data_IF_294811554394
#
_entry.id   IF_294811554394
#
_cell.length_a   1.000
_cell.length_b   1.000
_cell.length_c   1.000
_cell.angle_alpha   90.00
_cell.angle_beta   90.00
_cell.angle_gamma   90.00
#
_symmetry.space_group_name_H-M   'P 1'
#
loop_
_entity.id
_entity.type
_entity.pdbx_description
1 polymer ?
#
# COMPACT_ATOMS: atom_id res chain seq x y z
N UNK A 1 -36.76 -55.47 -29.91
CA UNK A 1 -37.57 -54.31 -29.34
C UNK A 1 -35.85 -53.77 -28.53
N UNK A 2 -35.31 -53.13 -28.98
CA UNK A 2 -34.84 -52.44 -30.25
C UNK A 2 -33.84 -51.44 -30.05
N UNK A 3 -33.15 -51.17 -31.13
CA UNK A 3 -32.86 -51.09 -32.14
C UNK A 3 -31.49 -50.79 -32.60
N UNK A 4 -30.92 -51.83 -33.98
CA UNK A 4 -30.03 -51.63 -35.30
C UNK A 4 -28.68 -50.43 -34.22
N UNK A 5 -27.51 -50.79 -34.48
CA UNK A 5 -26.51 -51.10 -35.48
C UNK A 5 -25.81 -49.99 -35.92
N UNK A 6 -24.51 -50.34 -36.26
CA UNK A 6 -23.42 -49.35 -36.14
C UNK A 6 -22.61 -48.66 -36.98
N UNK A 7 -21.30 -48.37 -36.88
CA UNK A 7 -20.11 -47.91 -37.73
C UNK A 7 -20.27 -46.37 -38.21
N UNK A 8 -19.44 -45.55 -37.88
CA UNK A 8 -18.94 -44.41 -38.13
C UNK A 8 -17.63 -44.02 -38.09
N UNK A 9 -16.70 -43.80 -39.34
CA UNK A 9 -15.52 -44.02 -39.39
C UNK A 9 -14.82 -42.25 -38.75
N UNK A 10 -14.02 -42.38 -38.57
CA UNK A 10 -13.29 -41.03 -37.90
C UNK A 10 -13.07 -40.04 -39.46
N UNK A 11 -13.48 -38.82 -38.87
CA UNK A 11 -12.46 -37.67 -39.96
C UNK A 11 -11.90 -37.01 -38.94
N UNK A 12 -10.54 -36.48 -38.94
CA UNK A 12 -9.72 -35.64 -38.83
C UNK A 12 -10.33 -34.25 -38.80
N UNK A 13 -9.78 -33.04 -37.82
CA UNK A 13 -9.37 -32.09 -38.30
C UNK A 13 -8.22 -31.73 -37.46
N UNK A 14 -7.22 -31.30 -37.40
CA UNK A 14 -6.18 -31.37 -36.66
C UNK A 14 -6.65 -29.27 -36.19
N UNK A 15 -6.01 -29.41 -35.21
CA UNK A 15 -5.81 -27.93 -34.61
C UNK A 15 -5.47 -27.46 -33.31
N UNK A 16 -4.14 -27.60 -33.15
CA UNK A 16 -3.44 -26.99 -31.87
C UNK A 16 -4.47 -26.97 -30.49
N UNK A 17 -3.46 -27.80 -29.59
CA UNK A 17 -3.93 -27.62 -28.24
C UNK A 17 -3.19 -26.28 -27.53
N UNK A 18 -4.01 -25.08 -27.81
CA UNK A 18 -3.65 -24.41 -26.57
C UNK A 18 -4.18 -24.66 -24.90
N UNK A 19 -3.61 -24.28 -23.86
CA UNK A 19 -3.54 -24.38 -22.84
C UNK A 19 -5.41 -24.18 -22.50
N UNK A 20 -6.76 -24.97 -22.01
CA UNK A 20 -7.79 -24.41 -21.85
C UNK A 20 -7.74 -23.98 -20.37
N UNK A 21 -7.85 -22.36 -20.81
CA UNK A 21 -8.41 -21.60 -19.98
C UNK A 21 -9.64 -21.99 -18.86
N UNK A 22 -9.75 -23.02 -18.25
CA UNK A 22 -11.03 -22.74 -17.30
C UNK A 22 -11.21 -21.74 -16.55
N UNK A 23 -12.03 -20.65 -17.04
CA UNK A 23 -12.66 -18.86 -17.01
C UNK A 23 -13.85 -19.96 -15.97
N UNK A 24 -13.36 -19.69 -14.83
CA UNK A 24 -14.41 -19.86 -13.74
C UNK A 24 -15.73 -18.78 -14.05
N UNK A 25 -16.93 -18.74 -14.33
CA UNK A 25 -17.98 -18.18 -14.74
C UNK A 25 -18.12 -18.53 -13.53
N UNK A 26 -18.58 -17.78 -12.53
CA UNK A 26 -19.70 -18.16 -11.46
C UNK A 26 -20.23 -16.86 -10.61
N UNK A 27 -21.19 -16.77 -10.89
CA UNK A 27 -21.84 -15.81 -10.18
C UNK A 27 -21.97 -14.02 -11.06
N UNK A 28 -22.97 -13.69 -11.94
CA UNK A 28 -23.54 -12.35 -12.17
C UNK A 28 -24.37 -12.09 -10.75
N UNK A 29 -23.55 -11.39 -9.84
CA UNK A 29 -24.52 -10.54 -9.30
C UNK A 29 -24.59 -9.33 -9.46
N UNK A 30 -26.36 -9.47 -9.94
CA UNK A 30 -26.75 -8.47 -10.22
C UNK A 30 -26.98 -7.40 -9.72
N UNK A 31 -26.02 -7.10 -8.61
CA UNK A 31 -26.23 -5.96 -7.50
C UNK A 31 -25.34 -5.01 -7.56
N UNK A 32 -24.45 -5.33 -8.14
CA UNK A 32 -23.43 -4.20 -8.80
C UNK A 32 -23.77 -2.63 -9.43
N UNK A 33 -24.84 -2.77 -9.66
CA UNK A 33 -25.05 -1.31 -10.81
C UNK A 33 -25.60 -0.33 -9.73
N UNK A 34 -26.27 -0.48 -8.33
CA UNK A 34 -26.79 0.42 -7.63
C UNK A 34 -25.55 1.19 -6.79
N UNK A 35 -24.62 -0.51 -6.00
CA UNK A 35 -23.49 0.50 -5.37
C UNK A 35 -22.27 1.39 -5.72
N UNK A 36 -22.62 1.64 -6.97
CA UNK A 36 -21.33 2.51 -7.42
C UNK A 36 -22.02 4.00 -7.62
N UNK A 37 -23.16 4.14 -7.10
CA UNK A 37 -23.71 5.24 -7.56
C UNK A 37 -24.68 5.95 -6.25
N UNK A 38 -24.59 4.87 -5.28
CA UNK A 38 -24.39 5.76 -4.04
C UNK A 38 -23.82 6.36 -2.89
N UNK A 39 -24.61 7.11 -2.36
CA UNK A 39 -23.84 8.27 -1.26
C UNK A 39 -24.14 7.92 -0.40
N UNK A 40 -23.40 7.86 1.19
CA UNK A 40 -23.64 7.92 2.83
C UNK A 40 -23.12 9.03 3.21
N UNK A 41 -23.20 9.05 4.04
CA UNK A 41 -23.37 10.72 4.94
C UNK A 41 -21.65 10.07 5.90
N UNK A 42 -21.22 11.23 6.60
CA UNK A 42 -19.81 11.20 6.76
C UNK A 42 -20.08 10.11 7.80
N UNK A 43 -20.92 10.44 8.84
CA UNK A 43 -21.08 9.63 10.20
C UNK A 43 -21.01 7.89 9.82
N UNK A 44 -22.03 7.54 8.70
CA UNK A 44 -21.91 5.98 8.06
C UNK A 44 -21.21 5.79 7.30
N UNK A 45 -19.92 6.30 6.66
CA UNK A 45 -18.63 6.38 6.32
C UNK A 45 -17.68 5.98 7.16
N UNK A 46 -17.52 6.94 8.07
CA UNK A 46 -17.06 6.80 9.36
C UNK A 46 -17.18 5.23 10.10
N UNK A 47 -18.40 4.99 10.16
CA UNK A 47 -18.97 3.79 10.84
C UNK A 47 -18.61 2.90 10.60
N UNK A 48 -18.49 2.37 8.79
CA UNK A 48 -17.97 1.74 8.13
C UNK A 48 -16.68 0.94 8.31
N UNK A 49 -15.91 2.32 8.15
CA UNK A 49 -14.32 2.30 7.97
C UNK A 49 -13.82 2.30 9.78
N UNK A 50 -14.23 2.12 10.89
CA UNK A 50 -14.06 2.36 11.75
C UNK A 50 -13.00 3.35 12.00
N UNK A 51 -13.04 4.82 11.52
CA UNK A 51 -12.10 5.64 11.77
C UNK A 51 -12.77 6.97 12.66
N UNK A 52 -11.99 7.95 12.56
CA UNK A 52 -12.43 9.17 12.93
C UNK A 52 -12.25 10.33 11.66
N UNK A 53 -13.60 11.63 12.14
CA UNK A 53 -13.19 12.06 11.25
C UNK A 53 -11.92 12.59 10.10
N UNK A 54 -11.10 13.10 11.35
CA UNK A 54 -9.74 13.48 10.65
C UNK A 54 -9.58 12.18 9.47
N UNK A 55 -9.53 11.17 9.65
CA UNK A 55 -8.59 10.31 9.17
C UNK A 55 -9.75 9.69 7.83
N UNK A 56 -11.06 9.84 7.58
CA UNK A 56 -11.99 10.48 6.74
C UNK A 56 -11.61 11.38 5.78
N UNK A 57 -11.19 12.50 5.90
CA UNK A 57 -10.68 13.43 5.49
C UNK A 57 -9.56 13.20 4.78
N UNK A 58 -8.78 12.49 5.67
CA UNK A 58 -7.25 12.54 5.08
C UNK A 58 -7.82 11.17 3.70
N UNK A 59 -8.59 10.35 3.79
CA UNK A 59 -9.21 9.50 2.72
C UNK A 59 -9.53 10.47 1.26
N UNK A 60 -10.45 11.25 1.42
CA UNK A 60 -10.70 12.34 0.72
C UNK A 60 -9.63 12.98 0.00
N UNK A 61 -8.80 13.43 0.59
CA UNK A 61 -7.91 14.58 0.14
C UNK A 61 -7.04 13.94 -0.80
N UNK A 62 -6.48 12.69 -0.23
CA UNK A 62 -5.76 11.57 -1.18
C UNK A 62 -6.50 10.81 -2.16
N UNK A 63 -8.08 11.46 -2.74
CA UNK A 63 -8.49 10.82 -2.84
C UNK A 63 -9.23 9.01 -3.38
N UNK A 64 -8.95 8.91 -2.19
CA UNK A 64 -9.27 7.74 -1.94
C UNK A 64 -10.65 7.33 -1.98
N UNK A 65 -11.49 8.68 -1.57
CA UNK A 65 -13.29 8.31 -1.55
C UNK A 65 -13.30 9.78 -1.56
N UNK A 66 -13.92 9.02 -2.61
CA UNK A 66 -14.51 10.44 -3.87
C UNK A 66 -15.86 10.80 -2.90
N UNK A 67 -16.07 12.31 -3.04
CA UNK A 67 -17.18 13.55 -2.12
C UNK A 67 -17.86 13.93 -3.03
N UNK A 68 -18.89 14.33 -2.58
CA UNK A 68 -19.84 15.66 -3.34
C UNK A 68 -20.19 16.24 -2.23
N UNK A 69 -20.64 17.60 -2.45
CA UNK A 69 -21.31 18.31 -0.95
C UNK A 69 -22.56 19.06 -1.66
N UNK A 70 -23.48 18.21 -0.78
CA UNK A 70 -24.68 18.36 -0.66
C UNK A 70 -25.35 19.87 -0.74
N UNK A 71 -25.80 20.31 -2.47
CA UNK A 71 -26.17 22.37 -2.41
C UNK A 71 -27.11 22.50 -1.12
N UNK A 72 -26.82 23.78 -0.68
CA UNK A 72 -27.64 24.54 -0.12
C UNK A 72 -27.26 24.35 1.49
N UNK A 73 -26.30 22.88 1.65
CA UNK A 73 -26.15 22.19 3.16
C UNK A 73 -24.06 22.97 3.01
N UNK A 74 -23.68 23.06 4.44
CA UNK A 74 -22.76 22.26 5.01
C UNK A 74 -21.93 20.88 5.26
N UNK A 75 -22.83 20.18 4.44
CA UNK A 75 -22.62 18.52 4.68
C UNK A 75 -22.16 18.07 3.68
N UNK A 76 -21.45 16.80 3.49
CA UNK A 76 -21.47 16.57 2.14
C UNK A 76 -21.38 14.46 2.25
N UNK A 77 -21.41 14.40 1.15
CA UNK A 77 -21.73 12.68 0.92
C UNK A 77 -20.58 12.00 0.42
N UNK A 78 -20.44 10.84 0.83
CA UNK A 78 -19.32 9.82 0.26
C UNK A 78 -19.92 9.03 -0.46
N UNK A 79 -18.76 8.45 -1.82
CA UNK A 79 -19.25 7.42 -2.49
C UNK A 79 -19.41 5.94 -1.78
N UNK A 80 -20.24 5.37 -1.47
CA UNK A 80 -20.40 3.82 -0.78
C UNK A 80 -19.85 2.93 -1.06
N UNK A 81 -19.00 2.83 -2.46
CA UNK A 81 -18.51 1.73 -3.33
C UNK A 81 -16.83 2.19 -2.76
N UNK A 82 -16.37 3.27 -2.91
CA UNK A 82 -15.14 3.97 -1.73
C UNK A 82 -14.57 3.43 -0.86
N UNK A 83 -15.81 3.59 0.19
CA UNK A 83 -15.87 3.58 1.32
C UNK A 83 -15.66 1.73 1.48
N UNK A 84 -16.72 0.93 0.95
CA UNK A 84 -16.22 -0.10 0.97
C UNK A 84 -15.49 -1.14 0.40
N UNK A 85 -14.47 -0.32 -0.62
CA UNK A 85 -13.24 -1.23 -1.00
C UNK A 85 -12.53 -0.80 -0.22
N UNK A 86 -12.64 0.29 0.04
CA UNK A 86 -11.31 0.69 1.51
C UNK A 86 -11.37 0.03 2.99
N UNK A 87 -12.90 -0.14 2.94
CA UNK A 87 -12.93 -1.48 4.12
C UNK A 87 -12.38 -2.84 4.29
N UNK A 88 -12.29 -3.33 3.05
CA UNK A 88 -12.64 -4.67 2.70
C UNK A 88 -11.14 -4.79 2.18
N UNK A 89 -9.86 -3.92 1.96
CA UNK A 89 -8.56 -3.65 2.00
C UNK A 89 -8.25 -3.44 3.81
N UNK A 90 -8.76 -2.96 4.59
CA UNK A 90 -8.38 -3.04 5.68
C UNK A 90 -8.54 -4.41 6.22
N UNK A 91 -9.57 -5.00 6.03
CA UNK A 91 -9.66 -6.52 6.81
C UNK A 91 -8.66 -7.19 6.04
N UNK A 92 -8.48 -7.29 5.16
CA UNK A 92 -7.37 -8.24 4.44
C UNK A 92 -5.96 -8.07 5.29
N UNK A 93 -5.63 -6.70 5.56
CA UNK A 93 -4.57 -7.49 6.45
C UNK A 93 -4.24 -7.62 8.07
N UNK A 94 -5.80 -7.60 8.57
CA UNK A 94 -5.93 -7.59 9.71
C UNK A 94 -5.13 -7.89 11.20
N UNK A 95 -4.63 -6.72 11.77
CA UNK A 95 -3.51 -6.79 12.82
C UNK A 95 -3.94 -5.71 13.37
N UNK A 96 -5.36 -4.94 13.58
CA UNK A 96 -5.51 -3.89 14.24
C UNK A 96 -6.88 -2.80 13.46
N UNK A 97 -7.17 -1.66 13.91
CA UNK A 97 -8.24 -0.60 13.50
C UNK A 97 -7.92 0.29 12.84
N UNK A 98 -7.87 -0.20 11.50
CA UNK A 98 -7.84 1.12 11.12
C UNK A 98 -7.36 0.41 9.43
N UNK A 99 -7.68 0.78 7.96
CA UNK A 99 -6.69 1.14 6.67
C UNK A 99 -5.29 1.47 7.24
N UNK A 100 -4.13 0.27 7.98
CA UNK A 100 -3.19 0.68 7.68
C UNK A 100 -2.76 1.40 6.30
N UNK A 101 -1.84 2.44 6.56
CA UNK A 101 -1.34 3.15 5.13
C UNK A 101 -0.29 2.45 4.92
N UNK A 102 -0.21 1.33 4.12
CA UNK A 102 0.59 0.63 3.86
C UNK A 102 0.99 1.90 2.71
N UNK A 103 2.15 2.14 2.81
CA UNK A 103 3.19 2.54 2.00
C UNK A 103 4.12 1.68 1.53
N UNK A 104 4.33 1.13 0.57
CA UNK A 104 5.59 0.30 -0.38
C UNK A 104 6.26 1.11 -0.32
N UNK A 105 7.40 0.64 0.97
CA UNK A 105 8.87 1.47 1.12
C UNK A 105 9.83 0.17 0.62
N UNK A 106 10.46 0.96 -0.13
CA UNK A 106 11.66 -0.11 -0.37
C UNK A 106 12.92 -0.04 0.66
N UNK A 107 12.66 0.91 1.62
CA UNK A 107 14.00 1.51 2.12
C UNK A 107 14.16 0.21 3.97
N UNK A 108 12.80 -0.13 4.21
CA UNK A 108 13.09 -1.16 5.35
C UNK A 108 12.61 -1.98 5.30
N UNK A 109 13.47 -3.20 5.46
CA UNK A 109 12.45 -4.71 5.74
C UNK A 109 12.71 -5.33 7.21
N UNK A 110 11.82 -5.33 8.14
CA UNK A 110 11.44 -6.34 9.26
C UNK A 110 10.64 -6.94 9.23
N UNK A 111 11.30 -8.53 9.06
CA UNK A 111 10.87 -9.88 9.21
C UNK A 111 10.46 -10.98 10.98
N UNK A 112 8.90 -11.25 10.60
CA UNK A 112 8.85 -11.85 11.28
C UNK A 112 9.61 -12.39 12.61
N UNK A 113 10.97 -12.91 12.08
CA UNK A 113 12.00 -13.13 12.76
C UNK A 113 12.42 -12.39 13.91
N UNK A 114 12.47 -11.11 12.97
CA UNK A 114 13.13 -9.61 13.90
C UNK A 114 14.40 -9.47 12.97
N UNK A 115 14.65 -9.97 11.95
CA UNK A 115 15.73 -9.57 11.02
C UNK A 115 15.35 -7.93 10.49
N UNK A 116 16.30 -6.91 10.99
CA UNK A 116 15.88 -5.43 9.83
C UNK A 116 17.34 -5.77 8.95
N UNK A 117 16.85 -4.90 7.58
CA UNK A 117 17.32 -4.91 6.46
C UNK A 117 17.09 -3.32 6.30
N UNK A 118 18.10 -2.53 5.63
CA UNK A 118 18.11 -1.34 4.79
C UNK A 118 18.22 -1.57 3.34
N UNK A 119 17.50 -1.60 2.71
CA UNK A 119 17.53 -1.82 1.23
C UNK A 119 17.49 -3.47 0.76
N UNK A 120 17.54 -3.96 1.85
CA UNK A 120 18.30 -5.18 1.56
C UNK A 120 19.45 -6.04 2.42
N UNK A 121 20.24 -4.75 2.36
CA UNK A 121 21.25 -5.21 3.62
C UNK A 121 20.95 -5.04 4.97
N UNK A 122 21.82 -6.22 5.70
CA UNK A 122 20.93 -6.67 6.69
C UNK A 122 21.77 -5.52 8.02
N UNK A 123 20.91 -5.04 8.74
CA UNK A 123 21.76 -4.13 9.83
C UNK A 123 22.83 -4.55 10.99
N UNK A 124 22.36 -5.89 11.24
CA UNK A 124 23.20 -6.54 11.87
C UNK A 124 24.68 -6.74 11.60
N UNK A 125 24.73 -6.78 10.22
CA UNK A 125 25.74 -6.93 9.74
C UNK A 125 26.46 -5.64 9.27
N UNK A 126 25.36 -4.48 9.02
CA UNK A 126 26.03 -3.18 8.91
C UNK A 126 26.46 -2.55 9.92
N UNK A 127 25.85 -2.55 11.07
CA UNK A 127 26.48 -2.13 12.50
C UNK A 127 27.96 -2.34 12.50
N UNK A 128 28.70 -3.54 12.20
CA UNK A 128 29.70 -4.34 12.50
C UNK A 128 30.91 -3.72 11.14
N UNK A 129 30.41 -3.85 10.01
CA UNK A 129 31.19 -3.89 8.65
C UNK A 129 31.04 -2.39 7.86
N UNK A 130 30.04 -1.34 8.30
CA UNK A 130 29.76 -0.21 7.87
C UNK A 130 29.50 0.99 8.82
N UNK A 131 30.07 2.25 8.19
CA UNK A 131 30.20 3.51 8.53
C UNK A 131 28.94 3.95 8.47
N UNK A 132 28.63 4.86 9.63
CA UNK A 132 27.54 5.89 9.43
C UNK A 132 26.87 6.62 7.57
N UNK A 133 28.17 6.97 7.46
CA UNK A 133 27.94 7.64 6.39
C UNK A 133 27.42 6.40 4.56
N UNK A 134 27.93 5.26 5.11
CA UNK A 134 27.51 4.66 4.04
C UNK A 134 26.10 4.12 4.34
N UNK A 135 25.62 3.72 5.05
CA UNK A 135 24.27 3.61 5.82
C UNK A 135 23.30 4.39 4.92
N UNK A 136 23.67 5.60 5.52
CA UNK A 136 23.07 6.78 4.82
C UNK A 136 22.83 7.35 3.76
N UNK A 137 23.83 6.49 2.97
CA UNK A 137 23.89 7.19 1.72
C UNK A 137 23.33 5.65 1.03
N UNK A 138 23.31 4.41 1.80
CA UNK A 138 22.26 3.39 0.98
C UNK A 138 20.66 3.80 1.52
N UNK A 139 20.46 4.37 2.18
CA UNK A 139 18.87 4.89 2.65
C UNK A 139 18.85 6.04 1.56
N UNK A 140 19.68 6.60 1.55
CA UNK A 140 19.36 7.64 0.34
C UNK A 140 19.13 7.22 -1.30
N UNK A 141 19.87 6.40 -1.23
CA UNK A 141 19.61 5.50 -2.62
C UNK A 141 21.22 6.46 -3.70
N UNK A 142 21.97 6.69 -3.09
CA UNK A 142 23.31 7.23 -3.81
C UNK A 142 23.91 5.86 -4.50
N UNK A 143 23.47 6.00 -6.13
CA UNK A 143 24.36 5.23 -6.78
C UNK A 143 26.16 5.18 -6.83
N UNK A 144 26.87 6.47 -6.66
CA UNK A 144 27.95 6.77 -6.87
C UNK A 144 28.27 7.81 -4.89
N UNK A 145 28.95 6.93 -4.14
CA UNK A 145 29.16 7.66 -2.90
C UNK A 145 30.67 8.16 -3.46
N UNK A 146 30.40 9.67 -3.00
CA UNK A 146 31.15 10.90 -3.33
C UNK A 146 32.73 11.04 -2.73
N UNK A 147 33.09 9.91 -1.79
CA UNK A 147 33.78 9.51 -1.09
C UNK A 147 33.32 10.26 0.41
N UNK A 148 34.57 10.67 1.39
CA UNK A 148 34.34 11.24 3.14
C UNK A 148 33.30 12.38 3.04
N UNK A 149 32.29 11.88 4.02
CA UNK A 149 31.99 13.31 3.86
C UNK A 149 32.31 14.52 4.79
N UNK A 150 32.45 15.52 4.00
CA UNK A 150 33.67 16.46 4.24
C UNK A 150 32.60 17.85 4.32
N UNK A 151 32.32 18.34 5.22
CA UNK A 151 31.39 20.04 5.78
C UNK A 151 32.37 20.79 5.48
N UNK A 152 31.60 22.23 4.87
CA UNK A 152 32.65 23.26 5.00
C UNK A 152 32.90 24.01 6.34
N UNK A 153 34.11 24.43 6.12
CA UNK A 153 34.41 24.98 7.77
C UNK A 153 33.62 25.88 8.63
N UNK A 154 33.31 26.69 7.90
CA UNK A 154 32.30 27.87 8.10
C UNK A 154 30.60 26.91 8.82
N UNK A 155 30.13 25.90 8.26
CA UNK A 155 29.21 25.52 8.50
C UNK A 155 29.60 24.24 9.86
N UNK A 156 30.50 23.85 9.64
CA UNK A 156 31.48 23.11 11.21
C UNK A 156 31.63 23.79 12.09
N UNK A 157 32.05 25.46 12.25
CA UNK A 157 31.77 26.15 13.10
C UNK A 157 30.83 26.78 13.39
N UNK A 158 29.58 27.00 13.02
CA UNK A 158 28.41 27.22 13.47
C UNK A 158 27.61 25.48 14.09
N UNK A 159 28.33 24.60 13.93
CA UNK A 159 27.66 23.49 14.77
C UNK A 159 28.01 23.34 15.79
N UNK A 160 29.43 23.62 15.98
CA UNK A 160 29.97 23.62 17.39
C UNK A 160 29.77 24.56 18.01
N UNK A 161 30.08 26.18 17.52
CA UNK A 161 28.72 27.12 18.39
C UNK A 161 27.67 26.64 19.17
N UNK A 162 26.69 25.96 18.38
CA UNK A 162 25.44 25.17 18.60
C UNK A 162 25.50 24.79 19.62
N UNK A 163 26.39 23.57 19.58
CA UNK A 163 26.35 22.53 20.31
C UNK A 163 26.69 22.89 21.97
N UNK A 164 27.87 24.16 21.93
CA UNK A 164 28.38 24.67 23.22
C UNK A 164 27.16 25.19 24.01
N UNK A 165 25.81 25.68 23.29
CA UNK A 165 24.53 26.42 24.37
C UNK A 165 23.97 25.18 24.30
N UNK A 166 24.25 23.80 24.00
CA UNK A 166 23.27 22.64 24.73
C UNK A 166 23.39 22.34 26.04
N UNK A 167 22.03 21.80 26.59
CA UNK A 167 22.42 21.69 27.93
C UNK A 167 23.24 20.42 27.62
N UNK A 168 23.54 19.80 28.81
CA UNK A 168 24.91 18.99 29.18
C UNK A 168 23.90 17.75 28.77
N UNK A 169 22.90 17.41 29.26
CA UNK A 169 22.15 16.03 28.72
C UNK A 169 21.66 16.00 27.15
N UNK A 170 21.98 16.75 26.43
CA UNK A 170 21.64 17.04 24.85
C UNK A 170 22.74 16.94 24.29
N UNK A 171 24.15 16.54 25.31
CA UNK A 171 25.22 16.55 23.83
C UNK A 171 25.63 15.14 23.93
#
# INVERSE_FOLDING_TARGET
>A
MGEVLPLGVVSSLRGSRGPLYVVNIDQINVISGMAETEWVTAGEAMARLGVKPQTLYAYVSRGLVRRERVAGTRTSRYLRADVERLAARARRTDGGPGPEIVVDSALTRLDPVGRLAYRGWDVARAAEEAGYEAVAEWLWGVDDPAGPWTAPADALAVAEAVQVVLPADAR
#
